data_IF_033650334973
#
_entry.id   IF_033650334973
#
_cell.length_a   1.000
_cell.length_b   1.000
_cell.length_c   1.000
_cell.angle_alpha   90.00
_cell.angle_beta   90.00
_cell.angle_gamma   90.00
#
_symmetry.space_group_name_H-M   'P 1'
#
loop_
_entity.id
_entity.type
_entity.pdbx_description
1 polymer ?
#
# COMPACT_ATOMS: atom_id res chain seq x y z
N UNK A 1 -11.41 -5.85 14.34
CA UNK A 1 -9.79 -5.94 14.39
C UNK A 1 -8.98 -4.52 15.34
N UNK A 2 -8.79 -3.62 14.63
CA UNK A 2 -8.18 -3.05 14.53
C UNK A 2 -8.69 -1.37 14.55
N UNK A 3 -8.89 -0.40 15.39
CA UNK A 3 -9.16 0.89 15.99
C UNK A 3 -8.28 1.73 15.76
N UNK A 4 -8.11 2.55 15.06
CA UNK A 4 -7.30 4.33 15.54
C UNK A 4 -8.39 5.28 15.01
N UNK A 5 -8.24 6.33 16.41
CA UNK A 5 -9.29 7.12 16.28
C UNK A 5 -8.27 8.60 16.77
N UNK A 6 -8.05 9.53 15.76
CA UNK A 6 -7.76 10.74 15.63
C UNK A 6 -6.23 10.69 16.24
N UNK A 7 -5.35 9.69 15.24
CA UNK A 7 -3.96 9.28 15.53
C UNK A 7 -3.18 10.24 14.99
N UNK A 8 -1.83 11.46 15.72
CA UNK A 8 -1.62 12.04 15.19
C UNK A 8 0.20 11.61 15.47
N UNK A 9 1.08 12.26 14.77
CA UNK A 9 2.36 11.98 14.69
C UNK A 9 3.07 12.85 13.78
N UNK A 10 4.19 14.05 14.77
CA UNK A 10 5.41 14.63 13.71
C UNK A 10 6.49 14.11 13.97
N UNK A 11 6.98 14.37 13.38
CA UNK A 11 8.98 14.26 13.25
C UNK A 11 9.60 15.95 12.97
N UNK A 12 9.14 16.97 14.17
CA UNK A 12 9.68 18.10 13.95
C UNK A 12 8.77 19.08 13.46
N UNK A 13 9.47 19.39 12.24
CA UNK A 13 8.35 20.03 11.60
C UNK A 13 7.13 19.32 10.18
N UNK A 14 8.05 17.59 10.62
CA UNK A 14 7.03 17.22 9.16
C UNK A 14 5.84 16.07 10.39
N UNK A 15 4.68 16.72 10.08
CA UNK A 15 3.67 15.76 10.22
C UNK A 15 3.37 14.54 9.36
N UNK A 16 3.56 13.33 9.85
CA UNK A 16 3.94 11.77 9.63
C UNK A 16 2.30 11.31 9.58
N UNK A 17 1.34 11.82 10.57
CA UNK A 17 -0.02 11.45 10.55
C UNK A 17 -1.06 12.64 11.34
N UNK A 18 -2.06 12.89 10.62
CA UNK A 18 -2.77 14.58 10.66
C UNK A 18 -4.24 14.19 11.27
N UNK A 19 -4.30 13.25 11.96
CA UNK A 19 -5.41 12.89 12.96
C UNK A 19 -5.79 11.67 11.98
N UNK A 20 -5.38 10.19 11.63
CA UNK A 20 -5.91 8.91 11.31
C UNK A 20 -7.14 8.28 12.12
N UNK A 21 -8.16 8.52 11.59
CA UNK A 21 -9.24 7.11 11.66
C UNK A 21 -8.89 5.92 11.03
N UNK A 22 -9.09 5.23 11.55
CA UNK A 22 -8.94 3.84 10.58
C UNK A 22 -9.63 2.57 11.73
N UNK A 23 -10.22 1.81 11.00
CA UNK A 23 -10.73 0.48 11.14
C UNK A 23 -10.36 -0.32 10.15
N UNK A 24 -10.24 -1.78 11.12
CA UNK A 24 -9.60 -2.88 10.50
C UNK A 24 -10.65 -4.00 10.89
N UNK A 25 -11.38 -4.51 10.23
CA UNK A 25 -12.34 -5.88 10.31
C UNK A 25 -11.41 -6.94 10.60
N UNK A 26 -12.07 -8.15 11.44
CA UNK A 26 -11.00 -9.39 11.79
C UNK A 26 -11.33 -10.41 10.56
N UNK A 27 -10.39 -10.92 10.00
CA UNK A 27 -10.38 -12.35 8.99
C UNK A 27 -10.39 -11.89 7.75
N UNK A 28 -9.97 -10.45 7.30
CA UNK A 28 -9.70 -10.10 5.92
C UNK A 28 -8.23 -10.02 6.02
N UNK A 29 -7.89 -9.34 4.30
CA UNK A 29 -6.81 -8.78 4.17
C UNK A 29 -6.91 -7.20 3.50
N UNK A 30 -6.20 -6.08 4.59
CA UNK A 30 -6.83 -4.82 4.72
C UNK A 30 -5.45 -4.15 4.14
N UNK A 31 -5.64 -3.49 2.78
CA UNK A 31 -4.55 -3.07 2.43
C UNK A 31 -4.27 -1.44 3.03
N UNK A 32 -3.20 -0.87 3.19
CA UNK A 32 -3.09 0.60 3.50
C UNK A 32 -2.09 1.28 2.01
N UNK A 33 -2.36 1.81 1.64
CA UNK A 33 -2.01 2.33 0.21
C UNK A 33 -1.79 3.86 0.43
N UNK A 34 -0.80 3.81 -0.33
CA UNK A 34 -0.24 5.53 -0.61
C UNK A 34 0.77 5.40 -1.06
N UNK A 35 1.76 6.63 -1.59
CA UNK A 35 2.94 6.79 -1.85
C UNK A 35 3.58 7.00 -0.75
N UNK A 36 5.39 6.83 -0.96
CA UNK A 36 6.03 7.04 0.07
C UNK A 36 5.86 8.58 1.04
N UNK A 37 5.88 8.09 2.12
CA UNK A 37 5.56 9.47 3.19
C UNK A 37 4.31 9.65 3.33
N UNK A 38 3.41 9.02 2.46
CA UNK A 38 2.53 9.15 2.83
C UNK A 38 2.10 8.61 4.48
N UNK A 39 2.48 8.34 5.50
CA UNK A 39 2.30 8.14 6.86
C UNK A 39 1.97 6.30 6.88
N UNK A 40 2.26 5.60 6.39
CA UNK A 40 1.37 4.24 6.13
C UNK A 40 2.39 3.13 7.43
N UNK A 41 3.91 3.23 7.27
CA UNK A 41 5.03 2.95 8.24
C UNK A 41 4.91 3.17 9.40
N UNK A 42 4.67 4.71 9.53
CA UNK A 42 4.29 5.56 11.02
C UNK A 42 2.85 4.96 11.68
N UNK A 43 1.88 4.83 11.23
CA UNK A 43 0.88 4.26 11.39
C UNK A 43 0.83 2.40 11.81
N UNK A 44 1.72 1.94 11.10
CA UNK A 44 1.94 0.04 11.31
C UNK A 44 2.69 0.22 12.62
N UNK A 45 4.05 1.40 12.41
CA UNK A 45 4.95 1.49 14.26
C UNK A 45 4.50 1.29 15.03
N UNK A 46 3.52 2.75 14.84
CA UNK A 46 1.83 3.07 16.44
C UNK A 46 1.35 1.83 16.40
N UNK A 47 0.51 0.63 15.95
CA UNK A 47 0.02 -0.16 16.13
C UNK A 47 0.48 -1.36 16.73
N UNK A 48 2.06 -1.27 16.32
CA UNK A 48 2.87 -2.78 16.66
C UNK A 48 3.28 -1.74 17.80
N UNK A 49 3.46 -0.90 18.64
CA UNK A 49 4.14 -0.54 19.76
C UNK A 49 5.63 0.13 19.92
N UNK A 50 6.13 0.02 18.41
CA UNK A 50 7.44 0.41 18.31
C UNK A 50 7.26 1.93 18.13
N UNK A 51 6.48 2.80 18.14
CA UNK A 51 6.48 4.43 18.20
C UNK A 51 5.34 4.82 18.74
N UNK A 52 4.98 5.90 19.85
CA UNK A 52 4.44 6.82 20.46
C UNK A 52 3.66 7.26 19.14
N UNK A 53 2.41 7.88 19.41
CA UNK A 53 1.93 8.84 18.98
C UNK A 53 1.58 9.77 19.78
N UNK A 54 1.34 11.19 19.04
CA UNK A 54 1.72 12.77 19.53
C UNK A 54 0.11 12.90 20.31
N UNK A 55 -1.12 11.80 19.84
CA UNK A 55 -2.37 12.46 19.98
C UNK A 55 -2.90 11.05 19.64
N UNK A 56 -4.43 10.66 19.83
CA UNK A 56 -5.17 9.61 19.27
C UNK A 56 -5.32 8.44 20.71
N UNK A 57 -5.73 7.27 20.01
CA UNK A 57 -5.92 6.25 20.61
C UNK A 57 -5.66 4.95 19.52
N UNK A 58 -5.37 4.24 19.95
CA UNK A 58 -5.33 2.84 19.05
C UNK A 58 -5.55 1.67 19.77
N UNK A 59 -6.51 0.61 19.19
CA UNK A 59 -7.25 -0.30 19.93
C UNK A 59 -6.54 -1.69 19.12
N UNK A 60 -6.23 -3.02 19.01
CA UNK A 60 -6.29 -4.01 19.20
C UNK A 60 -7.76 -5.14 19.80
N UNK A 61 -8.36 -5.49 19.49
CA UNK A 61 -9.64 -5.73 19.73
C UNK A 61 -9.97 -4.60 21.02
N UNK A 62 -10.07 -5.47 22.75
CA UNK A 62 -10.41 -5.05 23.79
C UNK A 62 -9.02 -4.38 24.17
N UNK A 63 -8.30 -4.63 23.53
CA UNK A 63 -6.71 -4.13 24.20
C UNK A 63 -6.28 -2.43 23.35
N UNK A 64 -6.07 -1.50 24.48
CA UNK A 64 -5.71 -0.07 24.27
C UNK A 64 -4.23 -0.28 24.32
N UNK A 65 -3.81 -0.27 22.73
CA UNK A 65 -2.38 -0.46 22.48
C UNK A 65 -1.47 -0.05 23.31
N UNK A 66 -1.44 1.52 23.64
CA UNK A 66 -0.99 2.51 24.29
C UNK A 66 -0.66 2.01 25.83
N UNK A 67 -1.86 1.82 26.13
CA UNK A 67 -1.95 1.41 27.88
C UNK A 67 -1.16 0.00 28.06
N UNK A 68 -1.51 -0.74 27.16
CA UNK A 68 -1.06 -1.97 27.30
C UNK A 68 -0.41 -2.88 26.75
N UNK A 69 0.90 -2.47 25.50
CA UNK A 69 1.37 -3.14 24.98
C UNK A 69 2.01 -4.09 25.27
N UNK A 70 2.51 -4.63 25.95
CA UNK A 70 2.84 -6.42 25.70
C UNK A 70 1.79 -7.65 25.80
N UNK A 71 0.08 -6.78 26.38
CA UNK A 71 -0.63 -7.77 25.52
C UNK A 71 -1.03 -7.66 24.22
N UNK A 72 -0.76 -6.55 23.44
CA UNK A 72 -0.32 -5.46 21.99
C UNK A 72 0.35 -6.53 21.63
N UNK A 73 1.61 -6.80 21.68
CA UNK A 73 2.45 -7.69 21.05
C UNK A 73 2.51 -8.88 20.48
N UNK A 74 1.45 -9.49 22.22
CA UNK A 74 0.99 -10.91 22.03
C UNK A 74 0.15 -11.67 20.98
N UNK A 75 -0.61 -10.34 20.74
CA UNK A 75 -1.73 -10.79 19.12
C UNK A 75 -1.37 -10.14 18.32
N UNK A 76 -0.16 -9.61 17.83
CA UNK A 76 0.24 -9.74 16.94
C UNK A 76 1.68 -9.99 16.39
N UNK A 77 1.90 -9.95 15.06
CA UNK A 77 3.34 -10.27 14.54
C UNK A 77 3.18 -8.88 13.10
N UNK A 78 4.49 -8.88 13.90
CA UNK A 78 5.05 -7.52 12.28
C UNK A 78 6.08 -7.95 11.72
N UNK A 79 6.38 -7.72 10.49
CA UNK A 79 7.44 -7.98 9.42
C UNK A 79 7.81 -6.50 8.81
N UNK A 80 8.48 -6.76 9.42
CA UNK A 80 9.41 -5.14 8.90
C UNK A 80 9.51 -5.06 6.87
N UNK A 81 9.55 -3.96 6.44
CA UNK A 81 10.27 -3.76 5.23
C UNK A 81 11.64 -4.43 4.89
N UNK A 82 12.48 -4.18 5.79
CA UNK A 82 13.80 -4.54 5.74
C UNK A 82 14.36 -5.66 7.16
N UNK A 83 14.46 -7.19 6.10
CA UNK A 83 14.77 -8.02 7.16
C UNK A 83 15.49 -8.03 8.28
N UNK A 84 15.88 -7.98 9.37
CA UNK A 84 16.93 -8.13 10.29
C UNK A 84 17.31 -9.62 10.51
N UNK A 85 17.77 -10.16 9.67
CA UNK A 85 18.22 -11.58 9.98
C UNK A 85 19.52 -11.84 10.02
N UNK A 86 20.05 -12.29 11.11
CA UNK A 86 21.24 -12.66 11.21
C UNK A 86 21.94 -13.52 10.00
N UNK A 87 22.99 -13.16 9.22
CA UNK A 87 23.76 -14.06 7.87
C UNK A 87 23.93 -14.80 8.90
N UNK A 88 24.57 -15.56 9.71
CA UNK A 88 25.16 -16.65 10.49
C UNK A 88 24.25 -17.80 10.46
N UNK A 89 23.60 -17.80 10.86
CA UNK A 89 22.68 -18.26 11.61
C UNK A 89 21.61 -19.16 10.43
N UNK A 90 21.03 -20.65 10.40
CA UNK A 90 20.80 -21.08 9.62
C UNK A 90 19.12 -20.50 9.71
N UNK A 91 18.18 -20.91 8.96
CA UNK A 91 16.72 -20.31 9.09
C UNK A 91 16.00 -20.90 10.20
N UNK A 92 16.33 -22.34 10.04
CA UNK A 92 15.80 -23.15 11.43
C UNK A 92 16.13 -22.66 12.97
N UNK A 93 17.34 -22.27 13.27
CA UNK A 93 18.16 -21.14 14.50
C UNK A 93 17.88 -20.13 14.61
N UNK A 94 17.38 -19.61 13.52
CA UNK A 94 16.38 -18.14 13.70
C UNK A 94 15.22 -18.37 13.71
N UNK A 95 14.57 -19.04 13.72
CA UNK A 95 13.02 -19.58 14.26
C UNK A 95 13.02 -20.17 15.61
N UNK A 96 14.07 -20.93 15.75
CA UNK A 96 14.28 -21.37 17.33
C UNK A 96 14.66 -20.04 18.57
N UNK A 97 15.42 -18.93 17.38
CA UNK A 97 15.75 -18.16 19.01
C UNK A 97 14.42 -17.24 18.74
N UNK A 98 13.84 -16.77 17.97
CA UNK A 98 12.72 -16.18 17.57
C UNK A 98 11.62 -16.63 18.82
N UNK A 99 10.85 -17.89 18.85
CA UNK A 99 10.40 -18.40 19.56
C UNK A 99 10.71 -18.73 21.29
N UNK A 100 12.23 -18.55 21.40
CA UNK A 100 12.88 -18.61 22.44
C UNK A 100 12.56 -17.03 23.15
N UNK A 101 12.87 -15.97 22.49
CA UNK A 101 11.88 -14.49 22.53
C UNK A 101 10.41 -14.69 22.83
N UNK A 102 9.77 -14.89 22.43
CA UNK A 102 8.56 -15.49 22.69
C UNK A 102 7.73 -16.14 23.90
N UNK A 103 8.93 -16.19 24.51
CA UNK A 103 9.32 -17.45 26.06
C UNK A 103 7.71 -18.81 25.46
N UNK A 104 8.26 -19.27 24.27
CA UNK A 104 7.73 -20.14 23.69
C UNK A 104 8.63 -21.92 24.55
N UNK A 105 7.61 -22.86 24.69
CA UNK A 105 8.35 -23.98 25.07
C UNK A 105 8.86 -24.94 23.97
N UNK A 106 10.12 -25.28 24.45
CA UNK A 106 10.87 -25.53 22.81
C UNK A 106 10.59 -27.24 22.27
N UNK A 107 9.61 -28.03 22.70
CA UNK A 107 8.43 -28.75 22.27
C UNK A 107 7.56 -27.90 21.37
N UNK A 108 6.78 -27.10 21.73
CA UNK A 108 5.84 -26.34 20.85
C UNK A 108 6.70 -25.59 19.62
N UNK A 109 7.96 -24.80 20.09
CA UNK A 109 9.00 -24.03 19.00
C UNK A 109 9.05 -25.12 17.94
N UNK A 110 9.67 -26.38 17.98
CA UNK A 110 9.95 -27.88 17.44
C UNK A 110 8.41 -28.03 16.38
N UNK A 111 7.72 -28.22 17.15
CA UNK A 111 6.27 -28.24 16.15
C UNK A 111 6.40 -27.43 15.02
N UNK A 112 6.23 -25.81 15.85
CA UNK A 112 5.71 -24.99 14.83
C UNK A 112 6.51 -24.57 14.19
N UNK A 113 7.91 -24.63 14.06
CA UNK A 113 8.80 -24.98 12.92
C UNK A 113 9.00 -25.69 11.99
N UNK A 114 7.86 -27.03 12.12
CA UNK A 114 8.14 -28.12 11.22
C UNK A 114 6.39 -27.56 10.08
N UNK A 115 5.61 -27.11 11.26
CA UNK A 115 4.35 -26.75 10.37
C UNK A 115 4.12 -25.47 9.56
N UNK A 116 5.35 -24.50 10.17
CA UNK A 116 5.36 -23.11 9.36
C UNK A 116 6.60 -23.62 7.82
N UNK A 117 7.28 -24.20 7.98
CA UNK A 117 8.84 -24.52 7.11
C UNK A 117 7.65 -25.72 5.80
N UNK A 118 6.69 -26.29 6.30
CA UNK A 118 5.93 -26.67 5.60
C UNK A 118 4.86 -25.57 4.40
N UNK A 119 4.50 -24.71 5.34
CA UNK A 119 3.26 -23.97 5.27
C UNK A 119 4.22 -23.20 4.10
N UNK A 120 5.09 -22.53 3.97
CA UNK A 120 5.97 -21.58 3.90
C UNK A 120 7.48 -22.07 2.55
N UNK A 121 7.45 -23.44 2.48
CA UNK A 121 7.97 -24.45 1.21
C UNK A 121 9.21 -23.56 1.48
N UNK A 122 9.64 -24.06 3.14
CA UNK A 122 11.23 -24.02 3.48
C UNK A 122 12.04 -24.94 3.59
N UNK A 123 11.30 -26.37 3.74
CA UNK A 123 12.29 -27.62 3.93
C UNK A 123 13.45 -27.57 3.07
N UNK A 124 13.66 -26.88 2.14
CA UNK A 124 14.57 -27.52 1.05
C UNK A 124 15.81 -26.76 0.85
N UNK A 125 15.69 -25.59 2.41
CA UNK A 125 16.81 -24.53 2.52
C UNK A 125 16.74 -24.27 3.94
N UNK A 126 15.86 -24.54 4.64
CA UNK A 126 15.76 -23.28 6.35
C UNK A 126 16.79 -24.44 7.09
N UNK A 127 17.89 -25.40 7.20
CA UNK A 127 18.84 -24.96 7.63
C UNK A 127 20.35 -24.72 6.73
N UNK A 128 20.24 -24.30 5.88
CA UNK A 128 21.01 -23.48 5.22
C UNK A 128 21.52 -21.87 5.84
N UNK A 129 22.91 -21.18 6.09
CA UNK A 129 22.94 -20.21 6.25
C UNK A 129 21.82 -18.61 5.98
N UNK A 130 21.36 -18.08 6.37
CA UNK A 130 20.63 -16.54 6.13
C UNK A 130 21.18 -16.16 5.26
N UNK A 131 22.36 -15.87 5.41
CA UNK A 131 23.22 -15.54 4.26
C UNK A 131 23.08 -15.45 3.18
N UNK A 132 23.10 -17.22 2.77
CA UNK A 132 22.93 -17.31 1.41
C UNK A 132 21.42 -17.61 0.91
N UNK A 133 20.80 -16.76 1.53
CA UNK A 133 18.77 -16.95 0.89
C UNK A 133 18.88 -15.91 0.17
N UNK A 134 18.20 -16.32 -1.04
CA UNK A 134 17.16 -14.90 -2.19
C UNK A 134 16.82 -14.19 -1.66
N UNK A 135 16.18 -12.93 -1.73
CA UNK A 135 15.04 -11.85 -1.37
C UNK A 135 14.41 -12.92 -0.79
N UNK A 136 13.11 -13.27 -1.67
CA UNK A 136 11.81 -14.02 -1.36
C UNK A 136 12.37 -15.39 -0.21
N UNK A 137 13.42 -16.21 -0.14
CA UNK A 137 13.73 -16.71 1.03
C UNK A 137 13.85 -16.18 1.96
N UNK A 138 14.30 -14.82 2.44
CA UNK A 138 14.76 -13.99 3.67
C UNK A 138 13.16 -13.93 3.97
N UNK A 139 12.21 -12.92 2.67
CA UNK A 139 10.77 -12.61 3.33
C UNK A 139 9.89 -13.65 4.02
N UNK A 140 10.27 -15.00 3.54
CA UNK A 140 9.84 -16.20 3.87
C UNK A 140 10.02 -16.73 5.42
N UNK A 141 11.37 -16.30 5.50
CA UNK A 141 11.31 -16.74 6.81
C UNK A 141 10.66 -15.70 7.52
N UNK A 142 10.98 -14.10 7.40
CA UNK A 142 10.94 -13.26 8.06
C UNK A 142 9.14 -13.47 8.46
N UNK A 143 8.69 -13.91 7.60
CA UNK A 143 7.08 -14.42 7.99
C UNK A 143 6.55 -15.45 8.65
N UNK A 144 7.88 -16.16 8.35
CA UNK A 144 7.46 -17.31 9.43
C UNK A 144 7.83 -16.78 10.90
N UNK A 145 9.09 -16.07 11.12
CA UNK A 145 9.47 -15.44 12.65
C UNK A 145 8.05 -14.80 13.11
N UNK A 146 7.12 -13.64 12.61
CA UNK A 146 6.25 -13.17 13.15
C UNK A 146 4.78 -14.07 13.38
N UNK A 147 4.78 -15.02 12.74
CA UNK A 147 3.59 -16.25 12.68
C UNK A 147 4.07 -17.26 13.86
N UNK A 148 5.44 -17.21 14.47
CA UNK A 148 5.49 -18.31 15.15
C UNK A 148 4.92 -18.44 16.48
N UNK A 149 4.55 -17.63 16.54
CA UNK A 149 3.38 -17.38 18.93
C UNK A 149 1.55 -17.80 17.97
N UNK A 150 1.94 -18.00 16.22
CA UNK A 150 0.22 -17.87 16.15
C UNK A 150 -0.75 -16.71 15.93
N UNK A 151 -0.17 -15.69 15.90
CA UNK A 151 -1.10 -14.33 16.14
C UNK A 151 -2.29 -14.46 15.61
N UNK A 152 -3.46 -13.93 15.77
CA UNK A 152 -4.36 -13.30 14.96
C UNK A 152 -4.55 -12.28 14.46
N UNK A 153 -3.61 -11.44 14.39
CA UNK A 153 -3.00 -10.22 13.58
C UNK A 153 -1.51 -10.29 12.83
N UNK A 154 -1.41 -10.52 11.69
CA UNK A 154 -0.33 -10.11 10.65
C UNK A 154 -0.26 -8.93 10.61
N UNK A 155 0.73 -7.97 10.81
CA UNK A 155 1.18 -6.79 9.91
C UNK A 155 2.62 -6.17 9.00
N UNK A 156 2.22 -6.23 8.03
CA UNK A 156 3.61 -6.20 6.86
C UNK A 156 3.37 -4.79 6.47
N UNK A 157 4.34 -4.45 6.97
CA UNK A 157 5.17 -3.27 5.76
C UNK A 157 5.90 -3.45 4.75
N UNK A 158 5.62 -3.12 3.48
CA UNK A 158 5.46 -3.38 2.07
C UNK A 158 6.30 -4.35 1.94
N UNK A 159 5.34 -5.92 1.80
CA UNK A 159 6.18 -7.59 2.24
C UNK A 159 6.68 -7.82 0.66
N UNK A 160 6.23 -6.74 -0.02
CA UNK A 160 6.62 -7.38 -1.61
C UNK A 160 7.56 -6.74 -2.55
N UNK A 161 7.98 -5.49 -1.66
CA UNK A 161 9.38 -4.59 -2.20
C UNK A 161 10.77 -5.14 -2.17
N UNK A 162 11.49 -5.52 -3.35
CA UNK A 162 12.56 -6.15 -3.85
C UNK A 162 12.19 -7.27 -4.01
N UNK A 163 11.18 -7.96 -4.61
CA UNK A 163 10.54 -9.21 -4.67
C UNK A 163 11.10 -9.14 -5.97
N UNK A 164 11.11 -10.15 -6.67
CA UNK A 164 11.29 -10.69 -8.12
C UNK A 164 9.80 -11.07 -8.89
N UNK A 165 9.08 -11.13 -9.84
CA UNK A 165 8.25 -11.12 -10.16
C UNK A 165 7.28 -12.65 -9.53
N UNK A 166 7.66 -13.64 -9.83
CA UNK A 166 7.66 -15.48 -8.82
C UNK A 166 7.45 -15.31 -7.71
N UNK A 167 8.47 -15.04 -7.18
CA UNK A 167 8.89 -14.53 -5.51
C UNK A 167 7.34 -13.73 -5.17
N UNK A 168 6.68 -12.64 -5.75
CA UNK A 168 5.64 -12.02 -4.93
C UNK A 168 4.42 -12.53 -5.29
N UNK A 169 4.30 -13.29 -6.82
CA UNK A 169 2.85 -14.31 -6.82
C UNK A 169 2.77 -15.30 -5.76
N UNK A 170 4.12 -16.14 -5.75
CA UNK A 170 4.33 -16.77 -4.15
C UNK A 170 3.69 -16.13 -2.72
N UNK A 171 4.27 -15.45 -2.68
CA UNK A 171 4.02 -14.50 -1.52
C UNK A 171 2.41 -14.43 -1.41
N UNK A 172 1.78 -13.83 -2.06
CA UNK A 172 0.53 -13.61 -2.31
C UNK A 172 -0.32 -14.77 -2.52
N UNK A 173 -0.20 -15.79 -2.50
CA UNK A 173 -0.91 -17.14 -2.64
C UNK A 173 -0.71 -17.41 -1.14
N UNK A 174 0.45 -17.32 -0.64
CA UNK A 174 0.88 -17.52 0.67
C UNK A 174 -0.32 -16.49 2.21
N UNK A 175 -0.27 -15.22 1.60
CA UNK A 175 -1.00 -14.47 2.24
C UNK A 175 -2.31 -14.86 2.36
N UNK A 176 -2.52 -14.97 0.95
CA UNK A 176 -4.38 -15.52 0.64
C UNK A 176 -5.12 -17.06 1.61
N UNK A 177 -3.77 -18.09 1.72
CA UNK A 177 -3.65 -19.26 2.17
C UNK A 177 -4.03 -18.61 4.14
N UNK A 178 -3.12 -17.62 4.55
CA UNK A 178 -3.26 -17.20 6.26
C UNK A 178 -4.33 -16.60 6.11
N UNK A 179 -5.20 -16.05 5.38
CA UNK A 179 -6.30 -15.51 5.51
C UNK A 179 -7.53 -16.68 6.13
N UNK A 180 -7.52 -17.59 5.31
CA UNK A 180 -8.29 -18.75 4.93
C UNK A 180 -8.54 -19.17 5.88
N UNK A 181 -7.32 -19.49 6.74
CA UNK A 181 -6.73 -20.30 8.04
C UNK A 181 -7.21 -19.29 9.11
N UNK A 182 -7.78 -18.18 8.81
CA UNK A 182 -8.69 -17.39 10.07
C UNK A 182 -7.50 -16.16 10.83
N UNK A 183 -6.28 -15.42 9.66
CA UNK A 183 -5.46 -14.47 10.16
C UNK A 183 -6.00 -13.03 9.34
N UNK A 184 -5.96 -12.80 10.54
CA UNK A 184 -6.49 -10.83 9.82
C UNK A 184 -4.68 -10.29 9.28
N UNK A 185 -4.52 -10.11 7.99
CA UNK A 185 -3.70 -9.17 7.65
C UNK A 185 -3.77 -7.73 7.40
N UNK A 186 -2.99 -7.03 8.12
CA UNK A 186 -2.83 -5.61 7.42
C UNK A 186 -1.96 -5.15 6.96
N UNK A 187 -1.53 -4.97 5.66
CA UNK A 187 -0.46 -4.87 4.96
C UNK A 187 -0.38 -3.08 4.31
N UNK A 188 0.86 -2.77 4.58
CA UNK A 188 1.68 -1.26 3.81
C UNK A 188 2.26 -1.51 2.10
N UNK A 189 1.64 -1.16 1.20
CA UNK A 189 1.73 -1.10 -0.15
C UNK A 189 1.90 0.56 -0.53
N UNK A 190 2.71 0.33 -1.52
CA UNK A 190 2.53 1.40 -2.82
C UNK A 190 2.20 1.25 -4.04
N UNK A 191 2.19 -0.32 -4.22
CA UNK A 191 2.26 -0.87 -5.24
C UNK A 191 0.64 -1.10 -5.58
N UNK A 192 -0.40 -0.54 -6.56
CA UNK A 192 -1.39 -0.62 -6.61
C UNK A 192 -2.39 -2.00 -6.98
N UNK A 193 -1.34 -2.64 -8.05
CA UNK A 193 -1.84 -4.31 -8.24
C UNK A 193 -1.59 -4.74 -7.02
N UNK A 194 -0.82 -5.21 -6.02
CA UNK A 194 -0.56 -5.67 -4.97
C UNK A 194 -1.89 -5.56 -4.09
N UNK A 195 -1.82 -4.47 -3.74
CA UNK A 195 -3.65 -3.94 -3.05
C UNK A 195 -5.00 -4.42 -3.58
N UNK A 196 -4.95 -3.99 -5.25
CA UNK A 196 -5.94 -4.69 -6.01
C UNK A 196 -6.38 -6.26 -6.06
N UNK A 197 -5.45 -7.12 -6.29
CA UNK A 197 -5.17 -8.29 -5.94
C UNK A 197 -5.34 -8.96 -4.28
N UNK A 198 -5.04 -8.45 -3.58
CA UNK A 198 -4.92 -8.94 -2.06
C UNK A 198 -6.28 -8.55 -1.56
N UNK A 199 -6.67 -7.26 -1.47
CA UNK A 199 -7.34 -6.94 -0.45
C UNK A 199 -8.84 -6.93 -0.75
N UNK A 200 -9.27 -7.39 0.57
CA UNK A 200 -10.66 -7.07 0.80
C UNK A 200 -11.26 -6.11 0.89
N UNK A 201 -10.51 -5.21 2.02
CA UNK A 201 -11.16 -3.39 1.70
C UNK A 201 -9.33 -2.91 2.42
N UNK A 202 -9.41 -1.76 1.52
CA UNK A 202 -8.23 -0.68 1.44
C UNK A 202 -8.43 0.30 2.45
N UNK A 203 -7.73 1.48 2.81
CA UNK A 203 -7.55 2.55 2.85
C UNK A 203 -6.65 3.41 2.34
N UNK A 204 -6.55 4.50 1.76
CA UNK A 204 -5.70 4.91 0.89
C UNK A 204 -5.35 6.53 2.07
N UNK A 205 -3.98 6.73 1.71
CA UNK A 205 -3.57 7.51 2.10
C UNK A 205 -2.74 8.58 1.86
N UNK A 206 -2.78 9.73 1.79
CA UNK A 206 -1.77 10.72 1.41
C UNK A 206 -1.47 12.04 2.69
N UNK A 207 -0.36 12.45 3.02
CA UNK A 207 0.31 13.12 3.21
C UNK A 207 -0.56 13.28 4.87
N UNK A 208 -0.44 12.19 5.60
CA UNK A 208 -0.76 11.48 6.88
C UNK A 208 -1.99 11.85 6.90
N UNK A 209 -3.53 11.46 6.32
CA UNK A 209 -4.53 11.88 6.06
C UNK A 209 -5.02 10.42 5.64
N UNK A 210 -6.13 10.30 5.77
CA UNK A 210 -7.14 8.97 5.05
C UNK A 210 -8.11 10.02 4.17
N UNK A 211 -7.50 9.26 2.92
CA UNK A 211 -8.46 10.25 1.21
C UNK A 211 -9.23 8.98 1.61
N UNK A 212 -9.08 8.00 1.10
CA UNK A 212 -10.79 7.13 0.80
C UNK A 212 -10.31 5.55 1.53
N UNK A 213 -11.27 5.38 2.26
CA UNK A 213 -11.50 3.55 2.49
C UNK A 213 -12.72 2.77 1.93
N UNK A 214 -12.20 1.74 1.67
CA UNK A 214 -13.50 0.77 1.43
C UNK A 214 -12.71 -0.59 0.52
N UNK A 215 -13.83 -1.08 -0.11
CA UNK A 215 -13.93 -2.36 -0.85
C UNK A 215 -12.76 -1.67 -2.29
N UNK A 216 -12.16 -2.23 -2.72
CA UNK A 216 -11.24 -1.84 -4.14
C UNK A 216 -12.81 -1.48 -5.55
N UNK A 217 -13.46 -2.74 -5.10
CA UNK A 217 -13.98 -2.79 -6.34
C UNK A 217 -15.24 -1.36 -6.29
N UNK A 218 -15.64 -1.35 -5.25
CA UNK A 218 -16.90 -0.13 -4.76
C UNK A 218 -16.05 0.96 -5.06
N UNK A 219 -14.76 1.21 -4.42
CA UNK A 219 -14.18 2.62 -4.89
C UNK A 219 -13.78 2.76 -6.06
N UNK A 220 -13.30 1.83 -6.75
CA UNK A 220 -13.67 1.90 -8.44
C UNK A 220 -14.54 2.33 -9.06
N UNK A 221 -15.78 1.47 -8.71
CA UNK A 221 -16.93 1.70 -9.56
C UNK A 221 -18.24 3.11 -8.87
N UNK A 222 -17.43 3.40 -7.57
CA UNK A 222 -18.24 5.33 -7.15
C UNK A 222 -17.35 6.10 -8.11
N UNK A 223 -16.23 6.04 -9.35
CA UNK A 223 -15.80 6.78 -10.08
C UNK A 223 -16.85 7.06 -11.55
N UNK A 224 -17.58 5.79 -11.75
CA UNK A 224 -18.78 6.14 -12.27
C UNK A 224 -19.36 5.91 -13.87
N UNK A 225 -18.43 5.45 -14.29
CA UNK A 225 -18.05 4.19 -15.86
C UNK A 225 -16.36 4.20 -16.21
N UNK A 226 -16.30 4.17 -17.25
CA UNK A 226 -15.08 3.65 -18.17
C UNK A 226 -14.21 5.21 -17.54
N UNK A 227 -12.85 4.76 -17.41
CA UNK A 227 -11.62 5.61 -17.56
C UNK A 227 -11.65 6.10 -19.10
N UNK A 228 -11.70 7.10 -19.52
CA UNK A 228 -11.24 7.76 -20.90
C UNK A 228 -10.14 8.52 -20.68
N UNK A 229 -8.97 8.70 -21.66
CA UNK A 229 -7.52 8.84 -21.91
C UNK A 229 -8.02 9.71 -23.34
N UNK A 230 -7.66 10.73 -23.26
CA UNK A 230 -7.48 11.56 -24.26
C UNK A 230 -6.18 12.03 -24.54
N UNK A 231 -5.26 12.48 -25.75
CA UNK A 231 -4.11 13.43 -26.23
C UNK A 231 -4.94 13.90 -27.83
N UNK A 232 -4.54 15.27 -27.70
CA UNK A 232 -4.76 15.92 -28.72
C UNK A 232 -3.72 16.63 -29.74
N UNK A 233 -2.65 15.86 -28.89
CA UNK A 233 -1.27 16.09 -29.70
C UNK A 233 -0.50 15.03 -29.11
N UNK A 234 0.92 14.27 -29.28
CA UNK A 234 2.17 13.64 -29.07
C UNK A 234 2.88 14.82 -27.77
N UNK A 235 2.38 15.84 -27.89
CA UNK A 235 3.02 17.27 -26.78
C UNK A 235 1.84 18.32 -26.81
N UNK A 236 0.57 17.84 -26.33
CA UNK A 236 -0.12 19.20 -26.21
C UNK A 236 0.17 19.80 -24.63
N UNK A 237 -0.10 21.33 -25.57
CA UNK A 237 0.35 22.60 -24.83
C UNK A 237 -0.88 22.69 -23.75
N UNK A 238 -0.63 23.33 -22.80
CA UNK A 238 -1.03 23.85 -21.48
C UNK A 238 -2.07 24.51 -21.92
N UNK A 239 -2.38 25.38 -22.84
CA UNK A 239 -3.17 26.17 -23.84
C UNK A 239 -4.03 25.22 -24.31
N UNK A 240 -4.12 24.41 -24.64
CA UNK A 240 -5.21 23.52 -25.44
C UNK A 240 -5.36 22.42 -24.34
N UNK A 241 -4.95 21.85 -23.82
CA UNK A 241 -5.05 21.45 -22.78
C UNK A 241 -6.10 21.78 -21.62
N UNK A 242 -5.87 23.30 -21.12
CA UNK A 242 -6.89 23.92 -20.31
C UNK A 242 -8.30 24.28 -21.58
N UNK A 243 -8.23 24.70 -22.32
CA UNK A 243 -8.98 24.53 -23.38
C UNK A 243 -10.33 23.17 -23.42
N UNK A 244 -9.73 22.29 -24.01
CA UNK A 244 -10.29 21.14 -23.94
C UNK A 244 -10.67 20.42 -22.39
N UNK A 245 -10.01 20.45 -21.20
CA UNK A 245 -10.76 20.95 -20.35
C UNK A 245 -11.87 21.42 -19.94
N UNK A 246 -11.81 22.69 -20.31
CA UNK A 246 -13.46 23.70 -19.96
C UNK A 246 -14.37 23.11 -20.68
N UNK A 247 -14.25 22.73 -22.39
CA UNK A 247 -15.09 21.83 -22.90
C UNK A 247 -15.90 20.77 -22.03
N UNK A 248 -14.64 19.59 -21.66
CA UNK A 248 -15.20 18.20 -21.09
C UNK A 248 -15.53 18.46 -19.62
N UNK A 249 -15.56 19.49 -18.89
CA UNK A 249 -16.56 20.07 -17.90
C UNK A 249 -17.92 20.29 -18.23
N UNK A 250 -17.94 21.40 -19.20
CA UNK A 250 -19.23 21.24 -19.39
C UNK A 250 -20.60 20.47 -20.45
N UNK A 251 -19.77 19.30 -20.40
CA UNK A 251 -20.54 18.20 -21.30
C UNK A 251 -21.29 16.94 -20.32
N UNK A 252 -22.43 16.85 -20.15
CA UNK A 252 -23.43 15.68 -19.38
C UNK A 252 -22.96 14.40 -19.73
N UNK A 253 -23.02 13.67 -18.65
CA UNK A 253 -22.27 12.40 -18.89
C UNK A 253 -20.50 12.24 -18.59
N UNK A 254 -19.87 13.27 -18.86
CA UNK A 254 -18.68 13.76 -18.14
C UNK A 254 -18.29 13.72 -16.73
N UNK A 255 -18.19 12.63 -16.21
CA UNK A 255 -17.10 13.19 -14.52
C UNK A 255 -15.96 13.18 -14.56
N UNK A 256 -15.35 13.95 -13.54
CA UNK A 256 -13.90 14.57 -13.59
C UNK A 256 -12.97 14.54 -14.28
N UNK A 257 -12.92 15.29 -15.50
CA UNK A 257 -12.03 15.62 -16.57
C UNK A 257 -10.87 16.28 -15.72
N UNK A 258 -9.24 15.40 -15.57
CA UNK A 258 -8.37 15.92 -15.17
C UNK A 258 -7.19 16.00 -16.18
N UNK A 259 -6.53 17.09 -15.92
CA UNK A 259 -4.93 16.92 -16.69
C UNK A 259 -3.88 16.52 -16.21
N UNK A 260 -3.23 15.06 -16.92
CA UNK A 260 -2.58 14.52 -16.48
C UNK A 260 -0.83 15.59 -16.89
N UNK A 261 -0.61 16.07 -16.65
CA UNK A 261 0.75 16.65 -16.87
C UNK A 261 2.09 15.83 -17.30
N UNK A 262 2.28 14.59 -16.39
CA UNK A 262 3.30 13.74 -16.20
C UNK A 262 3.27 13.23 -17.42
N UNK A 263 2.04 12.92 -18.04
CA UNK A 263 1.43 12.31 -19.23
C UNK A 263 1.66 12.85 -20.60
N UNK A 264 2.28 14.13 -20.71
CA UNK A 264 2.03 14.95 -21.95
C UNK A 264 0.83 15.69 -21.90
N UNK A 265 0.31 16.24 -20.71
CA UNK A 265 -0.84 16.81 -20.65
C UNK A 265 -2.34 16.14 -21.39
N UNK A 266 -2.12 14.63 -21.40
CA UNK A 266 -3.09 13.74 -21.54
C UNK A 266 -4.13 14.02 -20.47
N UNK A 267 -5.50 14.36 -21.06
CA UNK A 267 -7.19 14.25 -20.18
C UNK A 267 -7.78 13.00 -19.93
N UNK A 268 -7.51 12.86 -18.71
CA UNK A 268 -8.57 11.67 -18.29
C UNK A 268 -9.95 12.26 -17.86
N UNK A 269 -10.54 11.16 -17.91
CA UNK A 269 -12.49 11.72 -17.25
C UNK A 269 -12.89 10.44 -17.10
N UNK A 270 -14.62 9.73 -16.49
CA UNK A 270 -15.01 8.92 -16.80
C UNK A 270 -16.23 8.91 -17.42
N UNK A 271 -16.79 7.84 -18.66
CA UNK A 271 -17.83 8.30 -19.11
C UNK A 271 -18.98 6.91 -18.72
N UNK A 272 -19.82 7.14 -18.49
CA UNK A 272 -20.65 5.65 -18.74
C UNK A 272 -21.33 5.30 -20.05
N UNK A 273 -21.47 6.13 -21.33
CA UNK A 273 -21.60 5.49 -22.17
C UNK A 273 -20.47 5.65 -23.36
N UNK A 274 -20.39 4.76 -24.19
CA UNK A 274 -19.30 4.74 -25.20
C UNK A 274 -19.49 5.95 -26.26
N UNK A 275 -20.76 5.91 -26.53
CA UNK A 275 -21.75 7.39 -27.68
C UNK A 275 -21.13 8.64 -26.93
N UNK A 276 -21.23 8.91 -26.21
CA UNK A 276 -20.60 9.75 -25.65
C UNK A 276 -19.13 10.79 -26.25
N UNK A 277 -18.56 9.16 -25.73
CA UNK A 277 -16.98 9.39 -27.24
C UNK A 277 -17.01 10.20 -28.11
N UNK A 278 -17.99 9.67 -28.70
CA UNK A 278 -17.84 10.12 -30.68
C UNK A 278 -18.38 11.23 -30.48
N UNK A 279 -18.96 11.51 -29.72
CA UNK A 279 -19.68 13.33 -29.86
C UNK A 279 -18.80 14.10 -29.20
N UNK A 280 -18.10 13.79 -28.33
CA UNK A 280 -16.73 14.59 -27.70
C UNK A 280 -15.66 14.90 -28.65
N UNK A 281 -15.40 13.66 -29.52
CA UNK A 281 -14.61 13.82 -30.47
C UNK A 281 -14.92 14.65 -31.56
N UNK A 282 -16.38 14.95 -31.81
CA UNK A 282 -16.81 15.43 -33.17
C UNK A 282 -16.42 17.56 -32.46
N UNK A 283 -16.89 17.12 -30.98
CA UNK A 283 -16.98 18.87 -30.06
C UNK A 283 -15.41 19.12 -30.54
N UNK A 284 -14.86 18.36 -29.58
CA UNK A 284 -12.93 18.98 -29.95
C UNK A 284 -12.71 19.28 -31.63
N UNK A 285 -12.97 18.45 -31.85
CA UNK A 285 -12.60 18.65 -34.04
C UNK A 285 -13.21 19.90 -34.21
N UNK A 286 -14.37 20.69 -34.01
CA UNK A 286 -15.08 21.22 -34.57
C UNK A 286 -14.44 22.91 -33.46
N UNK A 287 -13.65 22.65 -32.40
CA UNK A 287 -13.33 23.95 -32.15
C UNK A 287 -11.61 24.00 -32.14
N UNK A 288 -11.24 22.82 -32.94
CA UNK A 288 -9.73 22.82 -33.62
C UNK A 288 -9.22 22.02 -32.99
N UNK A 289 -9.30 21.44 -31.88
CA UNK A 289 -8.42 20.24 -31.16
C UNK A 289 -8.82 18.43 -31.39
N UNK A 290 -8.28 18.57 -32.58
CA UNK A 290 -8.74 17.40 -33.11
C UNK A 290 -7.42 15.68 -31.80
N UNK A 291 -8.37 14.84 -31.79
CA UNK A 291 -7.77 14.12 -31.28
C UNK A 291 -6.63 13.15 -31.54
N UNK A 292 -5.61 13.02 -31.31
CA UNK A 292 -4.57 12.48 -31.58
C UNK A 292 -4.27 10.69 -31.26
N UNK A 293 -4.78 10.80 -29.57
CA UNK A 293 -4.89 9.81 -29.03
C UNK A 293 -5.90 9.74 -27.92
N UNK A 294 -6.59 8.50 -28.01
CA UNK A 294 -7.87 7.96 -27.44
C UNK A 294 -7.81 6.22 -26.77
N UNK A 295 -7.47 6.61 -25.46
CA UNK A 295 -8.02 5.00 -24.58
C UNK A 295 -9.16 4.93 -23.85
N UNK A 296 -9.67 3.85 -23.66
CA UNK A 296 -10.82 3.11 -22.70
C UNK A 296 -10.30 2.20 -21.99
N UNK A 297 -10.55 2.44 -20.76
CA UNK A 297 -10.08 1.45 -19.78
C UNK A 297 -10.74 1.17 -18.91
N UNK A 298 -11.19 0.01 -17.85
CA UNK A 298 -11.60 -0.24 -16.50
C UNK A 298 -11.18 1.09 -15.35
N UNK A 299 -11.96 1.67 -14.64
CA UNK A 299 -11.50 2.40 -13.92
C UNK A 299 -10.19 1.83 -12.65
N UNK A 300 -8.94 2.42 -12.21
CA UNK A 300 -8.07 1.82 -11.62
C UNK A 300 -8.04 2.25 -9.89
N UNK A 301 -7.61 2.04 -9.09
CA UNK A 301 -7.16 2.50 -7.59
C UNK A 301 -6.38 3.74 -8.03
N UNK A 302 -5.77 3.97 -8.65
CA UNK A 302 -4.71 5.06 -9.72
C UNK A 302 -5.94 6.36 -9.59
N UNK A 303 -7.01 5.89 -9.92
CA UNK A 303 -7.87 6.82 -10.76
C UNK A 303 -8.71 7.65 -9.20
N UNK A 304 -8.73 6.41 -8.12
CA UNK A 304 -9.37 6.82 -7.08
C UNK A 304 -8.47 8.02 -6.31
N UNK A 305 -6.82 7.49 -6.52
CA UNK A 305 -6.33 8.55 -5.88
C UNK A 305 -6.16 9.79 -6.74
N UNK A 306 -6.11 9.93 -7.73
CA UNK A 306 -6.03 10.82 -8.86
C UNK A 306 -7.11 11.68 -8.81
N UNK A 307 -8.08 11.16 -8.41
CA UNK A 307 -9.46 11.81 -8.17
C UNK A 307 -9.44 12.88 -7.13
N UNK A 308 -9.42 12.20 -6.07
CA UNK A 308 -9.38 12.67 -4.36
C UNK A 308 -7.93 14.07 -3.88
N UNK A 309 -6.59 13.61 -5.02
CA UNK A 309 -5.68 14.30 -4.74
C UNK A 309 -5.31 15.52 -5.88
N UNK A 310 -5.81 15.01 -6.95
CA UNK A 310 -5.37 16.06 -8.51
C UNK A 310 -4.32 15.38 -9.03
N UNK A 311 -3.46 14.62 -8.48
CA UNK A 311 -2.14 13.64 -9.44
C UNK A 311 -2.32 12.10 -9.08
N UNK A 312 -1.84 11.38 -9.95
CA UNK A 312 -1.20 9.96 -9.65
C UNK A 312 -0.60 10.18 -8.59
N UNK A 313 -0.82 8.70 -7.78
CA UNK A 313 0.50 7.60 -6.92
C UNK A 313 1.29 7.91 -7.71
N UNK A 314 2.34 7.72 -8.87
CA UNK A 314 3.60 8.16 -9.57
C UNK A 314 3.98 9.53 -9.18
N UNK A 315 3.09 10.28 -9.72
CA UNK A 315 3.42 11.77 -9.03
C UNK A 315 4.02 11.82 -8.57
N UNK A 316 2.84 11.44 -6.77
CA UNK A 316 3.10 12.13 -5.64
C UNK A 316 5.16 11.10 -5.36
N UNK A 317 5.28 10.20 -5.72
CA UNK A 317 6.27 9.45 -5.68
C UNK A 317 7.07 10.33 -6.10
N UNK A 318 6.98 10.82 -7.18
CA UNK A 318 8.16 11.66 -8.01
C UNK A 318 8.58 13.06 -7.27
N UNK A 319 7.38 13.66 -6.87
CA UNK A 319 7.56 14.97 -6.27
C UNK A 319 8.33 14.80 -4.75
N UNK A 320 7.61 13.42 -4.07
CA UNK A 320 8.48 13.34 -2.68
C UNK A 320 10.40 12.97 -2.88
N UNK A 321 10.58 12.33 -4.00
CA UNK A 321 11.80 12.15 -4.32
C UNK A 321 12.64 13.37 -4.89
N UNK A 322 12.58 13.79 -5.56
CA UNK A 322 12.67 15.80 -5.61
C UNK A 322 12.87 16.28 -4.37
N UNK A 323 12.33 16.46 -3.28
CA UNK A 323 11.91 16.71 -2.12
C UNK A 323 13.08 16.35 -1.10
N UNK A 324 13.47 14.91 -1.05
CA UNK A 324 14.51 14.20 -0.91
C UNK A 324 16.25 14.06 -0.88
N UNK A 325 16.50 14.60 -2.36
CA UNK A 325 17.70 15.14 -3.21
C UNK A 325 17.87 16.27 -2.66
N UNK A 326 16.84 17.24 -3.02
CA UNK A 326 17.30 18.77 -2.66
C UNK A 326 17.82 18.78 -0.84
N UNK A 327 17.18 17.90 -0.38
CA UNK A 327 17.49 18.00 1.08
C UNK A 327 18.81 17.49 1.51
N UNK A 328 19.06 16.21 0.77
CA UNK A 328 20.40 16.03 1.06
C UNK A 328 21.62 16.42 0.50
N UNK A 329 21.18 17.30 -0.65
CA UNK A 329 22.02 18.45 -1.33
C UNK A 329 22.53 19.36 -0.53
N UNK A 330 21.24 20.33 -0.16
CA UNK A 330 21.30 20.91 0.69
C UNK A 330 22.66 20.67 2.35
N UNK A 331 22.44 19.23 2.79
CA UNK A 331 22.98 18.72 4.14
C UNK A 331 24.57 18.48 3.51
N UNK A 332 24.52 18.11 2.49
CA UNK A 332 26.27 17.96 1.61
C UNK A 332 27.21 19.64 1.86
N UNK A 333 26.08 20.25 1.37
CA UNK A 333 26.93 21.97 1.08
C UNK A 333 27.09 22.71 2.44
N UNK A 334 26.27 22.10 3.42
CA UNK A 334 26.31 22.57 4.86
C UNK A 334 27.57 22.18 5.67
N UNK A 335 28.10 20.92 4.80
CA UNK A 335 29.49 20.00 5.78
C UNK A 335 30.35 20.12 5.00
#
# INVERSE_FOLDING_TARGET
MIRLEGVRKSYGAVQALAGLDLQVPSGCIYGLLGPNGAGKTTALRILCTLLAPDAGRVWLDDIDVLAQPRLARRRLGYVAQDAALDKILSGREMLHLHGALYHLRRDAIRRRVVELAAQLDMDPWLDRPCGAYSGGMRRRLDLATGLLHRPPLLVLDEPTTGLDVESRYALWAVLRQLKADGTTILLSSHHLEEVNALADELAILDQGALIAAGQPSHLKAALGGERITLKLREFTSDGEASQALALLQQQAGVSQPVVNRSQGNAISFFARDAKLVEVLRQQLQDHGLPIFCLSQSQPSLDDVYLQATGRTLMDAELAMAATRDTKAEQKAAMR
#
